data_IF_494487963036
#
_entry.id   IF_494487963036
#
_cell.length_a   1.000
_cell.length_b   1.000
_cell.length_c   1.000
_cell.angle_alpha   90.00
_cell.angle_beta   90.00
_cell.angle_gamma   90.00
#
_symmetry.space_group_name_H-M   'P 1'
#
loop_
_entity.id
_entity.type
_entity.pdbx_description
1 polymer ?
#
# COMPACT_ATOMS: atom_id res chain seq x y z
N UNK A 1 -11.78 12.85 -14.78
CA UNK A 1 -11.68 12.27 -13.59
C UNK A 1 -10.95 11.25 -12.75
N UNK A 2 -10.12 11.44 -11.98
CA UNK A 2 -9.30 10.48 -11.40
C UNK A 2 -10.43 10.07 -10.41
N UNK A 3 -9.27 8.58 -9.74
CA UNK A 3 -9.87 7.79 -8.67
C UNK A 3 -10.24 8.88 -7.31
N UNK A 4 -8.81 9.77 -7.30
CA UNK A 4 -8.90 10.53 -6.14
C UNK A 4 -9.82 11.76 -5.69
N UNK A 5 -10.20 11.78 -7.27
CA UNK A 5 -11.32 12.98 -7.56
C UNK A 5 -12.82 12.43 -6.87
N UNK A 6 -13.01 10.98 -7.35
CA UNK A 6 -14.31 10.35 -6.45
C UNK A 6 -14.54 9.93 -5.01
N UNK A 7 -13.45 9.72 -4.74
CA UNK A 7 -12.88 9.06 -3.32
C UNK A 7 -13.06 10.37 -2.35
N UNK A 8 -12.63 11.97 -2.74
CA UNK A 8 -13.09 12.94 -1.95
C UNK A 8 -14.42 13.37 -2.12
N UNK A 9 -14.91 13.14 -3.31
CA UNK A 9 -16.43 13.14 -3.54
C UNK A 9 -17.50 12.63 -2.59
N UNK A 10 -17.16 11.48 -2.78
CA UNK A 10 -18.10 10.26 -1.86
C UNK A 10 -17.26 10.43 -0.25
N UNK A 11 -16.21 11.07 0.01
CA UNK A 11 -15.92 11.30 1.43
C UNK A 11 -17.28 12.68 2.07
N UNK A 12 -16.84 13.48 0.76
CA UNK A 12 -17.58 14.47 1.42
C UNK A 12 -19.77 14.37 1.24
N UNK A 13 -20.01 13.71 1.27
CA UNK A 13 -21.12 12.55 0.75
C UNK A 13 -21.67 11.66 2.39
N UNK A 14 -20.74 10.94 2.05
CA UNK A 14 -21.25 10.01 3.24
C UNK A 14 -20.73 10.35 4.50
N UNK A 15 -21.45 9.77 5.41
CA UNK A 15 -21.54 9.69 6.92
C UNK A 15 -20.96 8.97 7.94
N UNK A 16 -20.61 7.85 7.34
CA UNK A 16 -19.85 7.15 8.31
C UNK A 16 -18.33 7.38 8.69
N UNK A 17 -18.11 6.77 10.10
CA UNK A 17 -16.90 6.92 10.81
C UNK A 17 -15.66 6.15 9.76
N UNK A 18 -15.86 5.22 9.28
CA UNK A 18 -14.94 4.31 8.88
C UNK A 18 -15.27 4.33 7.09
N UNK A 19 -14.69 4.35 6.08
CA UNK A 19 -14.97 4.07 4.66
C UNK A 19 -13.74 3.19 4.03
N UNK A 20 -14.81 2.27 3.50
CA UNK A 20 -14.45 1.40 2.74
C UNK A 20 -13.96 1.42 1.50
N UNK A 21 -12.87 1.99 1.03
CA UNK A 21 -12.36 1.78 -0.15
C UNK A 21 -12.07 0.58 -0.83
N UNK A 22 -12.65 -0.33 -1.96
CA UNK A 22 -12.63 -1.19 -2.85
C UNK A 22 -12.76 -0.90 -4.27
N UNK A 23 -11.65 -1.73 -5.34
CA UNK A 23 -11.76 -1.64 -7.03
C UNK A 23 -12.73 -2.09 -7.36
N UNK A 24 -13.05 -1.43 -8.29
CA UNK A 24 -14.83 -2.06 -9.15
C UNK A 24 -14.48 -3.36 -9.38
N UNK A 25 -13.13 -4.19 -9.91
CA UNK A 25 -13.93 -5.34 -10.42
C UNK A 25 -12.86 -6.18 -9.03
N UNK A 26 -13.17 -6.05 -8.04
CA UNK A 26 -12.89 -6.84 -6.71
C UNK A 26 -14.32 -7.23 -5.88
N UNK A 27 -13.79 -8.32 -5.06
CA UNK A 27 -14.66 -8.84 -4.16
C UNK A 27 -13.93 -8.81 -2.91
N UNK A 28 -14.95 -8.15 -1.78
CA UNK A 28 -14.99 -8.37 -0.49
C UNK A 28 -15.13 -9.85 0.05
N UNK A 29 -14.91 -10.87 1.15
CA UNK A 29 -15.61 -11.38 1.98
C UNK A 29 -16.07 -11.13 2.76
N UNK A 30 -17.08 -12.16 3.07
CA UNK A 30 -18.35 -11.73 3.91
C UNK A 30 -18.09 -10.66 5.83
N UNK A 31 -16.83 -11.51 5.78
CA UNK A 31 -16.14 -10.88 7.40
C UNK A 31 -15.21 -9.69 7.16
N UNK A 32 -14.73 -9.28 5.94
CA UNK A 32 -13.60 -8.90 5.73
C UNK A 32 -13.76 -7.18 6.29
N UNK A 33 -14.81 -6.39 6.44
CA UNK A 33 -15.35 -5.41 7.18
C UNK A 33 -15.21 -5.56 8.58
N UNK A 34 -15.23 -6.46 9.13
CA UNK A 34 -15.59 -6.74 10.95
C UNK A 34 -14.30 -6.71 11.07
N UNK A 35 -13.29 -7.32 10.56
CA UNK A 35 -11.94 -7.43 10.49
C UNK A 35 -11.10 -6.13 10.54
N UNK A 36 -11.79 -4.87 10.21
CA UNK A 36 -10.79 -3.84 9.73
C UNK A 36 -11.45 -2.70 10.88
N UNK A 37 -13.17 -3.35 10.91
CA UNK A 37 -13.29 -2.33 12.07
C UNK A 37 -13.41 -2.61 13.21
N UNK A 38 -12.83 -3.66 13.85
CA UNK A 38 -11.76 -4.17 15.24
C UNK A 38 -11.01 -3.36 15.25
N UNK A 39 -9.88 -3.06 14.74
CA UNK A 39 -8.97 -2.17 14.58
C UNK A 39 -9.00 -0.80 14.68
N UNK A 40 -10.00 -0.26 14.80
CA UNK A 40 -10.36 1.06 14.66
C UNK A 40 -11.46 1.38 16.05
N UNK A 41 -11.67 0.27 15.98
CA UNK A 41 -12.73 0.24 17.76
C UNK A 41 -11.52 -0.02 18.37
N UNK A 42 -10.23 -0.88 18.59
CA UNK A 42 -9.33 -1.36 19.36
C UNK A 42 -8.61 -0.41 19.78
N UNK A 43 -7.97 0.57 18.58
CA UNK A 43 -7.04 1.18 18.46
C UNK A 43 -7.48 3.02 18.23
N UNK A 44 -7.63 4.12 18.91
CA UNK A 44 -7.95 5.16 18.45
C UNK A 44 -7.03 5.75 17.46
N UNK A 45 -5.93 5.57 17.70
CA UNK A 45 -4.69 6.23 16.33
C UNK A 45 -4.88 5.14 15.10
N UNK A 46 -5.52 4.33 14.59
CA UNK A 46 -5.84 3.88 13.39
C UNK A 46 -6.36 4.71 12.51
N UNK A 47 -5.51 5.20 11.88
CA UNK A 47 -6.43 5.80 10.27
C UNK A 47 -6.34 4.98 9.50
N UNK A 48 -5.68 4.15 8.79
CA UNK A 48 -5.97 3.26 7.98
C UNK A 48 -5.69 1.52 8.30
N UNK A 49 -6.43 0.92 7.77
CA UNK A 49 -6.46 -0.70 7.55
C UNK A 49 -6.37 -0.94 5.94
N UNK A 50 -5.29 -1.62 6.06
CA UNK A 50 -5.08 -2.88 4.29
C UNK A 50 -5.58 -4.18 4.83
N UNK A 51 -6.21 -4.52 3.69
CA UNK A 51 -6.50 -6.27 3.48
C UNK A 51 -5.66 -6.29 3.04
N UNK A 52 -5.86 -7.97 2.35
CA UNK A 52 -5.27 -8.81 2.26
C UNK A 52 -5.95 -9.09 0.62
N UNK A 53 -5.48 -8.86 -0.15
CA UNK A 53 -5.70 -9.49 -1.98
C UNK A 53 -4.87 -10.62 -2.11
N UNK A 54 -5.91 -11.21 -3.05
CA UNK A 54 -6.12 -12.73 -3.33
C UNK A 54 -6.00 -12.61 -4.75
N UNK A 55 -5.97 -13.29 -5.35
CA UNK A 55 -5.75 -13.31 -6.52
C UNK A 55 -7.14 -13.98 -7.31
N UNK A 56 -8.10 -14.08 -8.08
CA UNK A 56 -9.26 -14.53 -8.25
C UNK A 56 -8.88 -15.31 -9.76
N UNK A 57 -8.86 -14.92 -10.91
CA UNK A 57 -8.57 -15.21 -11.96
C UNK A 57 -6.93 -16.09 -11.63
N UNK A 58 -6.79 -17.36 -12.05
CA UNK A 58 -5.65 -18.34 -11.70
C UNK A 58 -5.31 -19.28 -13.03
N UNK A 59 -5.99 -19.55 -14.04
CA UNK A 59 -6.09 -19.99 -15.62
C UNK A 59 -4.72 -19.71 -16.46
N UNK A 60 -3.88 -18.49 -16.34
CA UNK A 60 -2.70 -18.27 -17.14
C UNK A 60 -1.48 -18.62 -16.01
N UNK A 61 -0.08 -19.57 -16.42
CA UNK A 61 0.84 -19.13 -15.76
C UNK A 61 0.83 -17.97 -15.00
N UNK A 62 0.94 -16.83 -15.95
CA UNK A 62 1.59 -15.56 -15.44
C UNK A 62 0.21 -14.99 -14.04
N UNK A 63 -0.73 -15.38 -14.27
CA UNK A 63 -1.91 -15.19 -13.24
C UNK A 63 -1.14 -15.83 -12.05
N UNK A 64 -1.05 -17.31 -12.28
CA UNK A 64 -0.22 -18.38 -11.07
C UNK A 64 0.91 -17.37 -10.32
N UNK A 65 1.48 -17.19 -10.94
CA UNK A 65 3.03 -16.62 -10.91
C UNK A 65 2.31 -15.31 -9.80
N UNK A 66 1.59 -14.36 -10.52
CA UNK A 66 1.33 -13.54 -9.78
C UNK A 66 0.59 -13.74 -8.06
N UNK A 67 -0.35 -15.01 -8.05
CA UNK A 67 -1.15 -15.45 -7.17
C UNK A 67 0.16 -15.89 -6.08
N UNK A 68 1.44 -16.10 -6.57
CA UNK A 68 2.41 -16.78 -5.21
C UNK A 68 3.25 -15.45 -5.03
N UNK A 69 3.08 -14.77 -6.07
CA UNK A 69 3.66 -13.14 -5.21
C UNK A 69 2.82 -12.80 -4.60
N UNK A 70 1.53 -12.07 -4.58
CA UNK A 70 0.38 -11.87 -3.76
C UNK A 70 0.42 -12.53 -2.34
N UNK A 71 0.54 -14.13 -2.43
CA UNK A 71 0.40 -14.49 -1.05
C UNK A 71 1.76 -14.54 -0.58
N UNK A 72 2.64 -14.54 -1.09
CA UNK A 72 3.56 -15.03 -0.39
C UNK A 72 4.94 -13.40 0.11
N UNK A 73 4.78 -12.81 -0.60
CA UNK A 73 5.84 -11.82 -0.97
C UNK A 73 5.21 -10.61 -0.61
N UNK A 74 3.98 -9.96 -1.00
CA UNK A 74 3.47 -9.21 -0.45
C UNK A 74 3.00 -9.50 0.72
N UNK A 75 1.79 -10.44 0.93
CA UNK A 75 1.50 -10.80 2.04
C UNK A 75 3.18 -11.06 3.41
N UNK A 76 3.94 -11.44 3.18
CA UNK A 76 5.18 -11.54 3.92
C UNK A 76 5.72 -10.03 4.46
N UNK A 77 5.90 -9.05 3.48
CA UNK A 77 5.91 -7.81 3.70
C UNK A 77 5.61 -7.02 4.35
N UNK A 78 4.46 -6.61 4.22
CA UNK A 78 3.46 -6.55 5.06
C UNK A 78 2.85 -6.83 6.37
N UNK A 79 3.61 -8.18 6.69
CA UNK A 79 3.17 -9.11 8.01
C UNK A 79 4.31 -8.24 8.79
N UNK A 80 6.04 -8.33 7.97
CA UNK A 80 7.44 -7.99 8.67
C UNK A 80 7.08 -6.34 8.84
N UNK A 81 6.64 -5.23 8.12
CA UNK A 81 6.20 -3.91 7.91
C UNK A 81 5.36 -3.57 9.45
N UNK A 82 4.32 -4.35 9.73
CA UNK A 82 3.14 -4.67 10.88
C UNK A 82 4.06 -4.67 12.08
N UNK A 83 4.95 -5.62 12.14
CA UNK A 83 5.92 -6.23 13.24
C UNK A 83 6.56 -5.25 13.62
N UNK A 84 7.08 -4.63 12.57
CA UNK A 84 8.17 -3.34 12.84
C UNK A 84 7.23 -2.06 12.78
N UNK A 85 5.45 -2.10 13.42
CA UNK A 85 4.81 -0.98 13.44
C UNK A 85 4.85 -0.16 12.55
N UNK A 86 4.82 -0.67 11.48
CA UNK A 86 4.75 0.60 10.40
C UNK A 86 4.47 -0.16 8.56
N UNK A 87 3.13 0.19 8.17
CA UNK A 87 2.40 -0.44 7.49
C UNK A 87 2.89 0.79 6.30
N UNK A 88 3.94 0.52 4.86
CA UNK A 88 3.84 1.92 4.54
C UNK A 88 3.00 1.90 2.82
N UNK A 89 2.58 0.98 2.43
CA UNK A 89 1.98 1.28 1.59
C UNK A 89 0.33 0.42 1.76
N UNK A 90 -0.84 0.93 1.81
CA UNK A 90 -2.10 0.38 1.67
C UNK A 90 -2.36 -0.05 0.53
N UNK A 91 -2.93 -1.21 0.27
CA UNK A 91 -3.24 -1.58 -1.23
C UNK A 91 -4.43 -0.64 -1.51
N UNK A 92 -4.41 -0.22 -3.19
CA UNK A 92 -5.64 0.52 -3.28
C UNK A 92 -6.93 -0.22 -3.67
N UNK A 93 -6.56 -2.14 -3.72
CA UNK A 93 -7.43 -2.58 -4.24
C UNK A 93 -8.51 -2.96 -2.85
N UNK A 94 -8.07 -2.98 -1.85
CA UNK A 94 -8.97 -3.34 -0.34
C UNK A 94 -8.45 -2.45 0.53
N UNK A 95 -9.43 -1.32 0.92
CA UNK A 95 -8.66 -0.73 2.54
C UNK A 95 -9.68 -0.12 3.39
N UNK A 96 -9.63 0.00 4.55
CA UNK A 96 -10.46 0.87 5.37
C UNK A 96 -9.54 1.93 6.32
N UNK A 97 -10.63 3.40 6.20
CA UNK A 97 -9.91 4.63 6.66
C UNK A 97 -10.82 5.38 7.45
N UNK A 98 -10.14 6.05 8.66
CA UNK A 98 -11.17 6.66 9.52
C UNK A 98 -11.14 7.85 8.84
N UNK A 99 -12.10 8.59 8.96
CA UNK A 99 -12.47 9.83 8.14
C UNK A 99 -11.79 10.81 8.80
N UNK A 100 -12.04 10.79 9.91
CA UNK A 100 -10.90 12.28 10.85
C UNK A 100 -9.44 11.91 10.27
N UNK A 101 -9.25 10.86 10.14
CA UNK A 101 -7.32 10.80 9.33
C UNK A 101 -7.38 11.18 8.50
N UNK A 102 -8.21 11.07 7.62
CA UNK A 102 -7.93 11.11 5.61
C UNK A 102 -9.04 12.62 6.08
N UNK A 103 -9.41 13.31 7.07
CA UNK A 103 -9.44 14.63 6.51
C UNK A 103 -8.59 15.76 7.16
N UNK A 104 -8.03 15.17 8.39
CA UNK A 104 -6.48 15.55 8.89
C UNK A 104 -5.25 15.12 8.06
N UNK A 105 -5.24 14.48 7.17
CA UNK A 105 -4.26 14.37 5.85
C UNK A 105 -4.77 15.35 4.90
N UNK A 106 -5.28 16.35 4.86
CA UNK A 106 -6.19 16.62 3.03
C UNK A 106 -6.57 15.77 2.54
N UNK A 107 -7.13 15.26 2.60
CA UNK A 107 -8.26 14.59 1.22
C UNK A 107 -7.00 14.07 0.65
N UNK A 108 -7.50 12.92 -0.30
CA UNK A 108 -7.05 12.12 -1.65
C UNK A 108 -6.17 13.33 -2.30
N UNK A 109 -4.62 13.32 -2.54
CA UNK A 109 -4.61 14.11 -3.62
C UNK A 109 -4.83 13.37 -5.51
N UNK A 110 -5.60 14.27 -5.97
CA UNK A 110 -5.83 14.11 -7.00
C UNK A 110 -4.79 14.22 -8.51
N UNK A 111 -3.61 14.84 -7.77
CA UNK A 111 -2.37 14.73 -8.86
C UNK A 111 -1.77 13.38 -8.72
N UNK A 112 -2.10 12.42 -7.38
CA UNK A 112 -0.61 11.73 -7.03
C UNK A 112 -0.82 10.27 -8.32
N UNK A 113 0.21 9.92 -8.42
CA UNK A 113 0.19 8.89 -9.61
C UNK A 113 -0.63 7.38 -8.61
N UNK A 114 -0.12 7.35 -7.51
CA UNK A 114 -0.64 6.24 -6.78
C UNK A 114 -1.06 6.95 -5.34
N UNK A 115 -2.57 6.76 -5.52
CA UNK A 115 -3.16 7.43 -4.20
C UNK A 115 -2.95 7.13 -2.81
N UNK A 116 -3.14 5.70 -3.51
CA UNK A 116 -3.20 4.83 -2.15
C UNK A 116 -2.09 4.80 -1.23
N UNK A 117 -0.43 5.05 -1.99
CA UNK A 117 0.54 4.71 -1.45
C UNK A 117 0.81 6.56 -0.83
N UNK A 118 0.51 7.34 -1.46
CA UNK A 118 0.53 9.06 -1.14
C UNK A 118 -0.04 8.89 0.37
N UNK A 119 -1.26 8.75 0.38
CA UNK A 119 -2.28 8.84 1.61
C UNK A 119 -1.89 8.01 2.53
N UNK A 120 -1.36 6.75 2.33
CA UNK A 120 -0.55 6.27 3.53
C UNK A 120 0.59 6.99 4.55
N UNK A 121 1.59 7.29 3.40
CA UNK A 121 2.76 8.54 3.65
C UNK A 121 1.88 9.57 4.39
N UNK A 122 1.00 10.68 3.78
CA UNK A 122 0.50 11.51 4.70
C UNK A 122 -0.07 11.41 6.22
N UNK A 123 -0.70 10.42 6.30
CA UNK A 123 -1.41 9.33 7.63
C UNK A 123 -0.32 9.37 8.43
N UNK A 124 0.85 8.85 7.92
CA UNK A 124 2.42 7.99 8.81
C UNK A 124 2.54 9.34 9.22
N UNK A 125 2.88 10.47 8.42
CA UNK A 125 3.91 11.55 8.48
C UNK A 125 2.98 12.72 9.80
N UNK A 126 1.55 12.36 9.69
CA UNK A 126 0.54 13.02 10.58
C UNK A 126 0.58 11.97 12.22
N UNK A 127 1.29 10.85 12.28
CA UNK A 127 1.37 10.24 13.51
C UNK A 127 0.16 9.57 13.28
N UNK A 128 -0.71 8.91 12.34
CA UNK A 128 -1.56 8.14 12.46
C UNK A 128 -1.08 6.89 12.06
N UNK A 129 -1.79 5.34 12.60
CA UNK A 129 -0.92 4.31 12.51
C UNK A 129 -1.76 3.65 11.54
N UNK A 130 -0.84 2.96 10.39
CA UNK A 130 -1.31 2.05 9.45
C UNK A 130 -1.17 0.75 9.54
N UNK A 131 -2.01 -0.39 9.50
CA UNK A 131 -2.21 -1.46 9.76
C UNK A 131 -2.53 -2.91 8.85
N UNK A 132 -2.17 -3.81 9.20
CA UNK A 132 -2.53 -4.89 7.67
C UNK A 132 -3.36 -5.73 8.67
N UNK A 133 -4.62 -6.01 8.03
CA UNK A 133 -5.04 -7.02 8.20
C UNK A 133 -4.97 -8.10 7.39
N UNK A 134 -4.47 -9.60 7.74
CA UNK A 134 -4.78 -10.46 7.50
C UNK A 134 -6.12 -11.67 6.98
N UNK A 135 -6.76 -11.68 7.57
CA UNK A 135 -8.40 -11.49 7.89
C UNK A 135 -8.94 -10.96 6.47
N UNK A 136 -9.02 -9.84 6.47
CA UNK A 136 -9.84 -8.87 5.47
C UNK A 136 -9.55 -8.93 4.07
N UNK A 137 -9.96 -10.06 3.85
CA UNK A 137 -10.09 -10.77 2.34
C UNK A 137 -10.11 -9.79 1.46
N UNK A 138 -9.93 -10.10 0.15
CA UNK A 138 -10.58 -9.15 -1.30
C UNK A 138 -9.66 -10.31 -2.15
N UNK A 139 -10.79 -10.52 -3.00
CA UNK A 139 -10.93 -11.18 -4.47
C UNK A 139 -10.88 -10.39 -5.23
N UNK A 140 -9.19 -10.22 -6.38
CA UNK A 140 -8.95 -9.42 -7.71
C UNK A 140 -8.69 -10.28 -8.12
N UNK A 141 -8.86 -8.88 -9.61
CA UNK A 141 -8.29 -9.94 -10.87
C UNK A 141 -6.96 -9.10 -11.01
N UNK A 142 -5.91 -9.84 -12.06
CA UNK A 142 -4.78 -9.73 -12.34
C UNK A 142 -4.51 -9.47 -13.79
N UNK A 143 -3.72 -8.84 -14.31
CA UNK A 143 -3.27 -8.76 -15.99
C UNK A 143 -2.82 -10.21 -16.24
N UNK A 144 -3.22 -10.77 -17.10
CA UNK A 144 -3.00 -11.88 -17.87
C UNK A 144 -1.96 -12.25 -18.95
N UNK A 145 -1.41 -10.60 -19.32
CA UNK A 145 -0.99 -10.38 -20.29
C UNK A 145 0.41 -9.88 -19.39
N UNK A 146 1.88 -10.17 -20.26
CA UNK A 146 3.02 -9.58 -19.79
C UNK A 146 3.20 -8.35 -20.14
N UNK A 147 2.52 -7.05 -21.50
CA UNK A 147 2.07 -5.97 -21.36
C UNK A 147 1.37 -5.39 -20.30
N UNK A 148 0.30 -5.89 -19.78
CA UNK A 148 -0.33 -5.13 -19.43
C UNK A 148 -0.09 -5.22 -17.52
N UNK A 149 0.70 -6.10 -17.13
CA UNK A 149 2.03 -6.48 -15.69
C UNK A 149 2.94 -5.45 -16.08
N UNK A 150 3.41 -5.64 -17.14
CA UNK A 150 4.52 -4.36 -17.27
C UNK A 150 4.20 -2.86 -16.88
N UNK A 151 3.34 -2.31 -17.73
CA UNK A 151 2.45 -1.14 -17.79
C UNK A 151 1.81 -0.75 -16.03
N UNK A 152 1.01 -2.10 -15.23
CA UNK A 152 0.86 -1.88 -13.96
C UNK A 152 2.18 -1.32 -12.99
N UNK A 153 3.41 -2.58 -13.50
CA UNK A 153 4.40 -2.33 -12.43
C UNK A 153 5.44 -1.04 -12.46
N UNK A 154 5.67 -0.92 -13.55
CA UNK A 154 6.15 0.91 -14.27
C UNK A 154 5.42 1.58 -13.60
N UNK A 155 3.79 1.77 -13.59
CA UNK A 155 2.95 2.78 -12.35
C UNK A 155 3.18 2.80 -11.22
N UNK A 156 3.37 1.62 -10.61
CA UNK A 156 3.15 1.38 -9.08
C UNK A 156 5.13 1.72 -8.91
N UNK A 157 6.10 1.99 -9.85
CA UNK A 157 7.48 2.13 -9.35
C UNK A 157 7.20 3.74 -9.57
N UNK A 158 6.92 4.42 -10.81
CA UNK A 158 6.81 5.77 -10.64
C UNK A 158 6.17 6.28 -9.75
N UNK A 159 5.07 6.22 -9.19
CA UNK A 159 4.00 6.61 -8.08
C UNK A 159 5.24 6.50 -6.52
N UNK A 160 5.92 5.29 -6.71
CA UNK A 160 6.39 4.80 -5.05
C UNK A 160 8.04 5.94 -5.22
N UNK A 161 8.40 6.64 -6.47
CA UNK A 161 8.97 7.44 -6.19
C UNK A 161 8.76 8.60 -6.35
N UNK A 162 7.52 8.87 -7.31
CA UNK A 162 6.91 10.62 -6.79
C UNK A 162 6.63 10.84 -5.28
N UNK A 163 6.25 9.43 -4.32
CA UNK A 163 5.98 9.32 -3.28
C UNK A 163 7.17 9.62 -2.41
N UNK A 164 7.88 9.21 -2.40
CA UNK A 164 9.30 9.58 -1.67
C UNK A 164 10.04 10.69 -2.54
N UNK A 165 9.86 11.38 -3.19
CA UNK A 165 10.66 13.31 -3.42
C UNK A 165 9.43 13.86 -2.74
N UNK A 166 8.42 13.27 -2.65
CA UNK A 166 7.18 14.61 -2.16
C UNK A 166 7.68 14.56 -0.86
N UNK A 167 7.51 13.40 0.23
CA UNK A 167 7.95 12.95 1.27
C UNK A 167 9.51 13.44 1.62
N UNK A 168 10.17 14.20 0.93
CA UNK A 168 11.85 14.26 1.24
C UNK A 168 12.28 14.36 2.68
N UNK A 169 10.97 15.32 3.08
CA UNK A 169 11.40 16.03 4.28
C UNK A 169 11.67 15.33 5.79
N UNK A 170 10.78 13.68 5.30
CA UNK A 170 11.18 12.58 6.74
C UNK A 170 11.94 12.62 7.06
N UNK A 171 13.25 12.65 6.31
CA UNK A 171 14.63 12.54 6.89
C UNK A 171 15.20 13.24 7.50
N UNK A 172 14.77 14.87 7.44
CA UNK A 172 15.21 15.81 7.85
C UNK A 172 14.48 16.36 9.71
N UNK A 173 13.41 15.29 9.81
CA UNK A 173 12.57 15.13 10.64
C UNK A 173 13.07 14.09 11.89
N UNK A 174 13.39 14.31 12.90
CA UNK A 174 13.35 13.50 14.10
C UNK A 174 12.17 13.18 14.72
N UNK A 175 11.34 13.16 14.78
CA UNK A 175 9.85 13.23 15.33
C UNK A 175 9.61 11.97 14.20
N UNK A 176 9.59 11.98 12.60
CA UNK A 176 9.55 10.89 11.79
C UNK A 176 10.82 9.71 11.63
N UNK A 177 11.49 9.59 12.86
CA UNK A 177 12.49 8.25 12.83
C UNK A 177 11.50 7.17 13.13
N UNK A 178 10.42 6.90 13.11
CA UNK A 178 9.59 5.65 13.36
C UNK A 178 9.80 4.65 11.56
N UNK A 179 9.66 5.82 10.42
CA UNK A 179 9.38 5.37 9.35
C UNK A 179 11.12 5.39 8.65
N UNK A 180 11.83 5.47 9.49
CA UNK A 180 13.32 6.00 8.45
C UNK A 180 13.47 4.18 8.78
N UNK A 181 13.40 3.33 9.32
CA UNK A 181 13.86 1.67 9.27
C UNK A 181 13.11 1.06 8.12
N UNK A 182 12.23 1.75 7.33
CA UNK A 182 11.71 1.54 6.28
C UNK A 182 12.37 2.08 5.46
N UNK A 183 12.33 3.06 5.46
CA UNK A 183 12.95 4.01 4.24
C UNK A 183 14.25 3.86 4.15
N UNK A 184 15.04 3.63 5.15
CA UNK A 184 16.70 3.06 5.00
C UNK A 184 16.77 1.80 4.04
N UNK A 185 15.88 0.78 4.17
CA UNK A 185 16.27 -0.19 3.01
C UNK A 185 15.85 0.22 1.73
N UNK A 186 15.43 1.50 1.67
CA UNK A 186 15.39 1.69 -0.11
C UNK A 186 16.53 3.05 -0.17
N UNK A 187 16.86 3.66 0.70
CA UNK A 187 18.60 4.10 0.31
C UNK A 187 19.57 3.34 0.49
N UNK A 188 20.04 1.89 0.91
CA UNK A 188 21.17 1.44 1.10
C UNK A 188 21.43 0.88 -0.83
N UNK A 189 20.41 0.96 -1.60
CA UNK A 189 20.79 0.89 -2.82
C UNK A 189 21.64 1.74 -3.44
N UNK A 190 22.25 2.76 -2.95
CA UNK A 190 23.07 3.71 -3.39
C UNK A 190 25.14 3.44 -3.26
N UNK A 191 24.51 2.26 -2.43
CA UNK A 191 26.40 1.76 -1.84
C UNK A 191 26.73 0.73 -2.82
N UNK A 192 28.00 0.47 -3.46
CA UNK A 192 27.62 -0.69 -3.93
C UNK A 192 29.15 -1.82 -2.92
N UNK A 193 28.22 -3.02 -2.92
CA UNK A 193 28.40 -4.35 -1.96
C UNK A 193 27.59 -5.24 -1.87
N UNK A 194 27.98 -6.43 -1.57
CA UNK A 194 27.33 -7.63 -1.25
C UNK A 194 26.05 -7.73 -0.26
N UNK A 195 26.12 -7.23 0.48
CA UNK A 195 25.10 -6.85 1.71
C UNK A 195 23.38 -6.38 0.74
N UNK A 196 24.11 -5.89 -0.17
CA UNK A 196 22.60 -5.23 -1.22
C UNK A 196 21.69 -6.09 -1.75
N UNK A 197 21.86 -7.38 -1.51
CA UNK A 197 20.88 -8.56 -2.28
C UNK A 197 19.94 -9.02 -1.64
N UNK A 198 20.40 -8.91 -0.28
CA UNK A 198 19.48 -9.23 1.09
C UNK A 198 18.70 -8.38 0.95
N UNK A 199 18.85 -7.04 1.30
CA UNK A 199 18.20 -6.06 2.43
C UNK A 199 17.10 -5.47 0.69
N UNK A 200 17.55 -5.64 -0.16
CA UNK A 200 16.79 -5.30 -1.46
C UNK A 200 15.21 -6.96 -1.50
N UNK A 201 15.79 -7.39 -1.27
CA UNK A 201 14.34 -8.55 -1.03
C UNK A 201 13.24 -8.62 -0.39
N UNK A 202 13.74 -7.76 0.75
CA UNK A 202 12.44 -7.67 1.77
C UNK A 202 12.25 -6.23 1.61
N UNK A 203 12.71 -5.21 1.08
CA UNK A 203 11.86 -3.95 0.69
C UNK A 203 10.92 -3.80 -0.38
N UNK A 204 9.65 -2.42 -0.44
CA UNK A 204 8.57 -2.27 -0.64
C UNK A 204 8.19 -2.71 -2.35
N UNK A 205 8.82 -3.18 -2.66
CA UNK A 205 8.79 -3.19 -4.48
C UNK A 205 9.22 -4.22 -5.02
N UNK A 206 8.65 -5.63 -4.61
CA UNK A 206 9.19 -7.26 -5.56
C UNK A 206 9.57 -6.52 -7.08
N UNK A 207 8.00 -5.64 -7.85
CA UNK A 207 8.61 -5.99 -8.99
C UNK A 207 9.76 -4.58 -9.27
N UNK A 208 9.98 -3.60 -8.51
CA UNK A 208 11.09 -2.63 -8.96
C UNK A 208 12.42 -3.36 -9.06
N UNK A 209 12.55 -4.78 -8.40
CA UNK A 209 13.85 -5.13 -8.20
C UNK A 209 14.01 -6.00 -9.20
N UNK A 210 13.30 -7.04 -9.96
CA UNK A 210 13.15 -7.36 -11.11
C UNK A 210 13.48 -6.85 -12.23
N UNK A 211 13.19 -5.63 -12.50
CA UNK A 211 13.15 -4.60 -13.22
C UNK A 211 14.49 -4.01 -13.25
N UNK A 212 15.56 -3.94 -12.48
CA UNK A 212 16.84 -3.57 -12.53
C UNK A 212 17.87 -4.33 -12.37
N UNK A 213 17.76 -5.11 -12.33
CA UNK A 213 18.95 -6.47 -12.35
C UNK A 213 18.84 -6.65 -14.11
N UNK A 214 18.02 -6.02 -14.73
CA UNK A 214 18.36 -6.96 -16.60
C UNK A 214 18.21 -5.52 -16.83
N UNK A 215 18.75 -4.43 -17.00
CA UNK A 215 18.96 -3.01 -17.58
C UNK A 215 20.46 -2.65 -17.83
#
# INVERSE_FOLDING_TARGET
>A
MGKAHGLNLVLAISHGEIIVTLDADSMLDEHAVEWAVWHFNTFPRVGAVTGNPRVRNRTTLLAKIQTAEYSSVIGLIKRAQRLMGKVMTVSGVVAAWRRSAVVHAGLWDTKAITDDIEMTWRLETKFWDVRYETNMLCWMLVPESLSGLWKQRCRWAQGGVEVMRRHYDVWKDWRQRRIWPICSAIWIKRRPGPVRTVALRLSFFPAIIYLMDYA
#
